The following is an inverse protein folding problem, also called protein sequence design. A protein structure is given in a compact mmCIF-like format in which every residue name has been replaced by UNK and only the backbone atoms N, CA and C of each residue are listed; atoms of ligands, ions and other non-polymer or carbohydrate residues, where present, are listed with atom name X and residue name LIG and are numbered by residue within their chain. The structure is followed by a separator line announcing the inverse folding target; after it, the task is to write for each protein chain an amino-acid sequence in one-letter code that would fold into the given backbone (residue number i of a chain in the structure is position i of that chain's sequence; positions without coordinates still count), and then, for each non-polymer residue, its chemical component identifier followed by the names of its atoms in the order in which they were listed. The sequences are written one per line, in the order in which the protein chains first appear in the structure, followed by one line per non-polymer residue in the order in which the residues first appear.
data_IF_921818312694
#
_entry.id   IF_921818312694
#
_cell.length_a   1.000
_cell.length_b   1.000
_cell.length_c   1.000
_cell.angle_alpha   90.00
_cell.angle_beta   90.00
_cell.angle_gamma   90.00
#
_symmetry.space_group_name_H-M   'P 1'
#
loop_
_entity.id
_entity.type
_entity.pdbx_description
1 polymer ?
#
# COMPACT_ATOMS: atom_id res chain seq x y z
N UNK A 1 -24.57 -9.70 1.52
CA UNK A 1 -23.01 -9.23 1.16
C UNK A 1 -22.93 -9.13 0.04
N UNK A 2 -22.83 -7.43 -0.55
CA UNK A 2 -22.49 -6.79 -1.39
C UNK A 2 -21.16 -7.86 -2.41
N UNK A 3 -21.38 -8.09 -3.65
CA UNK A 3 -20.51 -9.07 -4.23
C UNK A 3 -19.29 -7.98 -4.74
N UNK A 4 -18.10 -8.36 -3.64
CA UNK A 4 -16.60 -7.92 -3.47
C UNK A 4 -16.25 -7.81 -5.46
N UNK A 5 -16.30 -8.68 -5.95
CA UNK A 5 -16.41 -8.90 -7.31
C UNK A 5 -16.94 -7.80 -8.14
N UNK A 6 -18.56 -7.38 -8.14
CA UNK A 6 -19.33 -6.14 -8.56
C UNK A 6 -18.25 -4.76 -8.32
N UNK A 7 -18.02 -4.85 -6.96
CA UNK A 7 -17.34 -3.46 -6.32
C UNK A 7 -15.72 -3.45 -7.39
N UNK A 8 -15.09 -4.51 -7.27
CA UNK A 8 -14.04 -4.22 -8.14
C UNK A 8 -14.01 -4.15 -9.20
N UNK A 9 -14.82 -4.84 -9.85
CA UNK A 9 -15.53 -4.32 -11.55
C UNK A 9 -15.48 -3.11 -11.98
N UNK A 10 -16.44 -2.62 -10.71
CA UNK A 10 -17.12 -1.44 -11.11
C UNK A 10 -16.19 -0.03 -10.78
N UNK A 11 -15.04 -0.29 -9.89
CA UNK A 11 -13.87 0.53 -9.48
C UNK A 11 -12.88 0.36 -10.44
N UNK A 12 -12.29 -0.92 -11.06
CA UNK A 12 -12.03 -1.21 -12.36
C UNK A 12 -12.40 -0.56 -13.91
N UNK A 13 -13.75 -0.30 -14.30
CA UNK A 13 -14.29 0.51 -15.02
C UNK A 13 -14.29 1.99 -14.95
N UNK A 14 -14.73 2.05 -13.37
CA UNK A 14 -15.23 3.86 -13.76
C UNK A 14 -14.16 4.61 -12.86
N UNK A 15 -13.33 4.03 -12.03
CA UNK A 15 -12.34 4.61 -11.21
C UNK A 15 -11.39 5.73 -11.99
N UNK A 16 -10.52 6.54 -11.53
CA UNK A 16 -9.28 7.05 -12.07
C UNK A 16 -8.37 6.83 -11.52
N UNK A 17 -7.15 6.81 -12.66
CA UNK A 17 -5.94 6.30 -12.58
C UNK A 17 -5.27 6.82 -11.20
N UNK A 18 -4.60 5.87 -10.44
CA UNK A 18 -3.98 5.62 -9.14
C UNK A 18 -5.23 6.15 -8.14
N UNK A 19 -6.77 6.22 -8.16
CA UNK A 19 -7.53 6.10 -7.59
C UNK A 19 -7.62 5.07 -6.44
N UNK A 20 -7.82 5.82 -5.27
CA UNK A 20 -7.93 4.57 -4.20
C UNK A 20 -8.74 3.99 -3.19
N UNK A 21 -9.71 2.87 -3.49
CA UNK A 21 -10.31 2.80 -2.83
C UNK A 21 -10.40 2.03 -1.89
N UNK A 22 -10.96 2.81 -0.30
CA UNK A 22 -10.77 1.57 1.06
C UNK A 22 -11.34 0.28 0.88
N UNK A 23 -10.19 -0.59 1.73
CA UNK A 23 -10.87 -1.82 2.30
C UNK A 23 -10.83 -1.48 4.10
N UNK A 24 -11.49 -2.73 4.57
CA UNK A 24 -11.58 -2.49 5.69
C UNK A 24 -10.52 -3.03 6.83
N UNK A 25 -9.17 -3.23 5.99
CA UNK A 25 -8.08 -3.66 6.41
C UNK A 25 -7.56 -2.00 6.27
N UNK A 26 -6.63 -1.66 7.63
CA UNK A 26 -6.13 -0.56 7.62
C UNK A 26 -4.55 -0.50 7.12
N UNK A 27 -4.30 0.63 6.36
CA UNK A 27 -3.47 0.58 5.89
C UNK A 27 -3.32 -0.02 3.95
N UNK A 28 -4.75 -0.81 3.93
CA UNK A 28 -4.47 -1.46 2.36
C UNK A 28 -5.55 -0.76 1.44
N UNK A 29 -5.05 -0.74 0.54
CA UNK A 29 -6.56 0.40 -0.54
C UNK A 29 -6.21 -0.67 -1.62
N UNK A 30 -7.08 -0.77 -2.53
CA UNK A 30 -7.41 -1.25 -3.54
C UNK A 30 -7.06 0.07 -4.71
N UNK A 31 -5.75 -0.12 -4.98
CA UNK A 31 -5.74 1.04 -6.64
C UNK A 31 -5.81 0.56 -8.03
N UNK A 32 -6.63 1.15 -8.46
CA UNK A 32 -6.53 1.41 -10.16
C UNK A 32 -5.01 1.68 -10.56
N UNK A 33 -4.53 0.84 -11.38
CA UNK A 33 -3.01 1.53 -12.18
C UNK A 33 -3.37 1.53 -13.30
N UNK A 34 -3.37 3.35 -13.96
CA UNK A 34 -3.92 3.12 -15.69
C UNK A 34 -3.18 2.24 -16.51
N UNK A 35 -4.00 1.59 -17.97
CA UNK A 35 -3.60 1.03 -18.77
C UNK A 35 -2.17 1.72 -19.37
N UNK A 36 -0.94 0.69 -20.17
CA UNK A 36 -0.14 1.61 -21.10
C UNK A 36 -0.37 0.28 -22.09
N UNK A 37 0.93 1.52 -22.52
CA UNK A 37 0.60 0.75 -24.43
C UNK A 37 0.65 -0.95 -24.89
N UNK A 38 1.12 -1.54 -23.45
CA UNK A 38 1.42 -3.04 -23.52
C UNK A 38 0.67 -3.77 -22.35
N UNK A 39 -0.27 -3.19 -21.45
CA UNK A 39 -1.12 -3.77 -20.57
C UNK A 39 -2.31 -3.23 -20.58
N UNK A 40 -3.68 -3.52 -20.37
CA UNK A 40 -4.70 -2.97 -19.83
C UNK A 40 -4.70 -2.28 -18.53
N UNK A 41 -5.56 -1.55 -17.84
CA UNK A 41 -5.71 -1.16 -16.46
C UNK A 41 -5.90 -2.26 -15.83
N UNK A 42 -5.35 -2.39 -14.40
CA UNK A 42 -5.42 -3.32 -13.41
C UNK A 42 -5.63 -3.15 -12.04
N UNK A 43 -6.31 -3.63 -11.35
CA UNK A 43 -6.16 -3.36 -9.58
C UNK A 43 -5.14 -3.88 -9.09
N UNK A 44 -4.39 -3.33 -7.79
CA UNK A 44 -3.78 -3.84 -6.90
C UNK A 44 -3.69 -2.89 -5.51
N UNK A 45 -3.12 -4.37 -4.96
CA UNK A 45 -3.52 -3.84 -3.57
C UNK A 45 -2.36 -2.67 -3.41
N UNK A 46 -1.99 -1.41 -2.70
CA UNK A 46 -1.70 -0.70 -2.00
C UNK A 46 -1.74 -1.24 -0.94
N UNK A 47 -0.69 -1.53 0.40
CA UNK A 47 -0.20 -1.87 1.39
C UNK A 47 1.02 -0.82 2.24
N UNK A 48 0.07 -0.07 2.99
CA UNK A 48 1.14 0.93 3.58
C UNK A 48 1.39 0.73 5.18
N UNK A 49 2.31 0.59 5.76
CA UNK A 49 2.03 0.82 7.36
C UNK A 49 1.74 2.04 7.78
N UNK A 50 0.60 1.78 8.81
CA UNK A 50 0.30 3.04 9.65
C UNK A 50 0.99 3.60 10.73
N UNK A 51 1.75 4.99 10.94
CA UNK A 51 2.42 5.39 12.25
C UNK A 51 1.48 5.33 13.44
N UNK A 52 1.38 5.76 14.72
CA UNK A 52 0.98 5.66 15.83
C UNK A 52 -0.35 6.53 15.25
N UNK A 53 -0.37 7.76 14.65
CA UNK A 53 -1.50 8.58 14.11
C UNK A 53 -2.06 7.94 13.23
N UNK A 54 -2.58 6.79 12.83
CA UNK A 54 -2.82 6.72 11.84
C UNK A 54 -2.60 6.67 10.69
N UNK A 55 -1.54 7.26 10.36
CA UNK A 55 -1.21 8.02 8.62
C UNK A 55 -0.57 7.31 8.40
N UNK A 56 -0.42 6.90 6.94
CA UNK A 56 0.64 6.18 6.35
C UNK A 56 2.20 6.70 6.16
N UNK A 57 2.95 5.84 7.07
CA UNK A 57 4.26 5.94 6.78
C UNK A 57 4.97 6.62 5.73
N UNK A 58 4.64 5.99 4.52
CA UNK A 58 5.29 6.59 3.38
C UNK A 58 4.18 7.15 2.45
N UNK A 59 4.60 7.81 1.67
CA UNK A 59 3.42 8.57 0.78
C UNK A 59 3.04 6.98 -0.37
N UNK A 60 4.22 6.71 -1.07
CA UNK A 60 3.35 5.22 -1.71
C UNK A 60 3.77 3.81 -0.80
N UNK A 61 2.74 3.17 -0.99
CA UNK A 61 3.28 1.82 -0.06
C UNK A 61 3.56 1.17 -1.24
N UNK A 62 3.38 -0.44 -0.54
CA UNK A 62 3.72 -1.81 -1.38
C UNK A 62 3.12 -2.11 -2.25
N UNK A 63 3.07 -2.06 -3.36
CA UNK A 63 1.87 -1.89 -4.39
C UNK A 63 2.32 -4.13 -4.77
N UNK A 64 0.92 -4.45 -4.44
CA UNK A 64 0.91 -5.84 -4.78
C UNK A 64 -0.45 -6.42 -5.51
N UNK A 65 0.06 -6.93 -6.98
CA UNK A 65 -1.00 -7.15 -8.06
C UNK A 65 -1.20 -8.28 -8.11
N UNK A 66 -0.65 -9.58 -7.13
CA UNK A 66 -1.08 -11.17 -7.15
C UNK A 66 -0.60 -11.67 -5.77
N UNK A 67 -1.37 -12.95 -5.82
CA UNK A 67 -0.77 -13.86 -4.52
C UNK A 67 0.85 -14.31 -4.45
N UNK A 68 1.43 -14.44 -5.54
CA UNK A 68 2.57 -15.15 -5.42
C UNK A 68 3.62 -13.71 -4.81
N UNK A 69 3.25 -12.71 -5.40
CA UNK A 69 4.03 -11.56 -5.22
C UNK A 69 3.70 -10.72 -3.95
N UNK A 70 2.93 -11.11 -3.02
CA UNK A 70 2.27 -11.21 -1.68
C UNK A 70 3.26 -11.76 -1.22
N UNK A 71 3.07 -13.23 -1.29
CA UNK A 71 3.99 -14.26 -0.78
C UNK A 71 5.57 -14.13 -0.79
N UNK A 72 5.84 -13.80 -1.86
CA UNK A 72 7.56 -13.11 -2.17
C UNK A 72 7.84 -12.03 -1.06
N UNK A 73 7.11 -11.16 -0.78
CA UNK A 73 7.45 -9.53 -0.19
C UNK A 73 7.60 -10.48 1.29
N UNK A 74 6.18 -10.91 1.61
CA UNK A 74 6.19 -11.55 3.18
C UNK A 74 7.62 -12.73 3.19
N UNK A 75 8.13 -13.21 2.45
CA UNK A 75 9.32 -14.14 2.57
C UNK A 75 10.23 -12.91 2.90
N UNK A 76 10.47 -11.71 1.54
CA UNK A 76 11.50 -11.21 2.17
C UNK A 76 11.29 -10.02 3.72
N UNK A 77 10.02 -9.79 3.71
CA UNK A 77 9.99 -9.07 4.63
C UNK A 77 10.12 -9.64 6.42
N UNK A 78 10.05 -11.07 6.37
CA UNK A 78 10.34 -11.79 7.80
C UNK A 78 11.88 -12.66 7.49
N UNK A 79 12.69 -12.24 6.61
CA UNK A 79 14.07 -13.07 6.89
C UNK A 79 14.54 -12.20 7.63
N UNK A 80 15.32 -13.01 8.43
CA UNK A 80 16.46 -12.65 9.86
C UNK A 80 17.36 -11.89 8.99
N UNK A 81 17.99 -11.70 7.90
CA UNK A 81 19.23 -11.19 7.04
C UNK A 81 18.45 -10.14 6.81
N UNK A 82 17.30 -9.62 6.36
CA UNK A 82 16.94 -8.26 5.98
C UNK A 82 16.39 -7.49 7.19
N UNK A 83 15.91 -7.92 8.29
CA UNK A 83 15.75 -7.35 9.56
C UNK A 83 17.24 -6.98 9.98
N UNK A 84 18.26 -7.84 9.69
CA UNK A 84 19.72 -7.63 10.18
C UNK A 84 20.49 -6.15 9.88
N UNK A 85 19.90 -6.55 8.10
CA UNK A 85 20.57 -4.94 7.38
C UNK A 85 19.54 -3.92 7.77
N UNK A 86 18.49 -3.90 7.99
CA UNK A 86 17.92 -2.92 7.96
C UNK A 86 18.39 -1.85 9.62
N UNK A 87 18.72 -2.96 10.23
CA UNK A 87 19.48 -2.54 11.82
C UNK A 87 20.76 -2.04 11.52
N UNK A 88 21.54 -2.27 10.56
CA UNK A 88 22.86 -1.96 10.55
C UNK A 88 22.84 -0.49 9.47
N UNK A 89 21.32 -0.59 8.57
CA UNK A 89 21.19 0.77 7.75
C UNK A 89 20.98 2.02 8.90
N UNK A 90 20.09 1.63 9.81
CA UNK A 90 19.70 2.67 10.77
C UNK A 90 21.17 3.61 11.66
N UNK A 91 22.29 2.35 11.74
CA UNK A 91 23.26 2.67 12.75
C UNK A 91 24.13 3.88 11.38
N UNK A 92 23.94 4.06 10.08
CA UNK A 92 25.06 4.59 9.44
C UNK A 92 24.18 5.82 8.79
N UNK A 93 23.16 5.75 8.64
CA UNK A 93 22.11 6.63 8.43
C UNK A 93 22.02 8.23 8.88
N UNK A 94 21.91 9.02 8.35
CA UNK A 94 21.65 10.58 9.03
C UNK A 94 20.58 10.47 9.67
N UNK A 95 20.07 11.23 10.89
CA UNK A 95 19.14 11.51 11.17
C UNK A 95 17.97 12.02 10.76
N UNK A 96 16.55 11.89 10.22
CA UNK A 96 15.79 12.33 9.74
C UNK A 96 14.81 13.54 10.82
N UNK A 97 14.51 14.72 10.51
CA UNK A 97 13.83 15.14 11.39
C UNK A 97 12.22 15.43 10.75
N UNK A 98 11.06 14.87 11.32
CA UNK A 98 9.66 15.50 11.07
C UNK A 98 8.59 14.80 9.91
N UNK A 99 7.78 14.61 10.40
CA UNK A 99 5.99 15.26 9.86
C UNK A 99 4.67 14.70 10.65
N UNK A 100 3.83 15.40 11.31
CA UNK A 100 2.89 16.79 10.61
C UNK A 100 1.64 15.75 10.92
N UNK A 101 0.93 17.07 11.69
CA UNK A 101 -0.26 16.44 11.89
C UNK A 101 -1.77 17.32 11.27
N UNK A 102 -2.43 16.34 10.39
CA UNK A 102 -3.82 16.57 9.82
C UNK A 102 -4.63 16.25 10.45
N UNK A 103 -6.03 17.47 10.50
CA UNK A 103 -6.78 16.96 11.67
C UNK A 103 -7.53 15.82 11.31
N UNK A 104 -8.45 15.46 12.42
CA UNK A 104 -9.64 14.11 11.95
C UNK A 104 -10.78 15.21 12.09
N UNK A 105 -11.90 14.63 11.05
CA UNK A 105 -12.64 14.57 11.25
C UNK A 105 -13.19 13.95 12.18
N UNK A 106 -14.76 14.02 13.24
CA UNK A 106 -15.27 13.72 14.09
C UNK A 106 -16.94 13.18 13.53
N UNK A 107 -17.12 12.24 13.68
CA UNK A 107 -18.68 11.93 13.81
C UNK A 107 -19.54 12.66 15.44
#
# INVERSE_FOLDING_TARGET
MADIQAQLKEHLKNGKDWEKMQTPVEGVYVVKVPETKTRPSLLFLEINPLNENGRPMKKKGLFVGNKEMLIKFGESLNDDKVYQLIGELEKVNPEIKGTGSTKKLKM
#
